data_IF_851450037283
#
_entry.id   IF_851450037283
#
_cell.length_a   1.000
_cell.length_b   1.000
_cell.length_c   1.000
_cell.angle_alpha   90.00
_cell.angle_beta   90.00
_cell.angle_gamma   90.00
#
_symmetry.space_group_name_H-M   'P 1'
#
loop_
_entity.id
_entity.type
_entity.pdbx_description
1 polymer ?
#
# COMPACT_ATOMS: atom_id res chain seq x y z
N UNK A 1 7.45 12.17 17.79
CA UNK A 1 8.65 11.56 18.12
C UNK A 1 10.11 11.76 18.86
N UNK A 2 10.72 10.87 19.16
CA UNK A 2 12.13 10.54 19.76
C UNK A 2 13.44 10.59 19.33
N UNK A 3 14.08 11.59 18.98
CA UNK A 3 15.24 11.37 18.49
C UNK A 3 16.61 12.05 19.69
N UNK A 4 17.58 11.14 19.11
CA UNK A 4 18.90 11.80 19.81
C UNK A 4 19.60 10.59 20.12
N UNK A 5 20.51 10.41 20.98
CA UNK A 5 21.76 9.28 21.08
C UNK A 5 21.33 8.04 22.24
N UNK A 6 21.20 7.20 21.70
CA UNK A 6 21.04 5.91 22.73
C UNK A 6 21.67 5.77 23.65
N UNK A 7 21.49 5.92 24.83
CA UNK A 7 22.48 5.92 26.19
C UNK A 7 22.48 4.36 26.90
N UNK A 8 21.33 4.01 26.77
CA UNK A 8 21.41 2.37 27.46
C UNK A 8 20.32 1.73 27.22
N UNK A 9 20.64 0.35 26.61
CA UNK A 9 19.55 -0.47 25.77
C UNK A 9 19.55 -1.78 26.94
N UNK A 10 18.16 -2.26 27.60
CA UNK A 10 18.19 -3.51 28.18
C UNK A 10 17.39 -4.25 27.13
N UNK A 11 17.44 -5.60 26.81
CA UNK A 11 16.71 -6.33 26.12
C UNK A 11 16.13 -7.93 27.03
N UNK A 12 14.92 -8.19 27.74
CA UNK A 12 14.47 -9.36 28.32
C UNK A 12 13.57 -10.06 27.54
N UNK A 13 13.93 -11.25 27.19
CA UNK A 13 13.17 -12.11 26.53
C UNK A 13 12.19 -13.06 27.82
N UNK A 14 11.12 -13.32 27.25
CA UNK A 14 9.72 -14.10 28.41
C UNK A 14 9.32 -14.61 26.99
N UNK A 15 9.25 -16.04 27.30
CA UNK A 15 8.59 -17.41 26.55
C UNK A 15 7.01 -17.31 27.11
N UNK A 16 6.49 -16.99 26.03
CA UNK A 16 4.73 -16.66 26.47
C UNK A 16 4.15 -18.23 26.12
N UNK A 17 4.65 -19.48 25.42
CA UNK A 17 4.13 -20.78 25.01
C UNK A 17 5.05 -21.93 25.38
N UNK A 18 5.51 -22.30 26.42
CA UNK A 18 5.89 -24.02 26.05
C UNK A 18 4.87 -24.96 26.20
N UNK A 19 5.06 -25.79 24.79
CA UNK A 19 4.27 -26.81 24.30
C UNK A 19 5.22 -28.01 24.16
N UNK A 20 6.09 -27.68 23.61
CA UNK A 20 7.10 -29.47 23.52
C UNK A 20 8.68 -28.58 22.68
N UNK A 21 10.02 -29.43 23.06
CA UNK A 21 11.32 -29.11 23.39
C UNK A 21 11.16 -29.35 21.41
N UNK A 22 10.57 -29.73 20.91
CA UNK A 22 10.77 -29.80 19.13
C UNK A 22 9.31 -28.61 18.54
N UNK A 23 9.17 -28.25 19.36
CA UNK A 23 8.03 -27.27 18.39
C UNK A 23 8.44 -25.99 18.57
N UNK A 24 7.60 -25.14 17.83
CA UNK A 24 8.00 -23.33 17.50
C UNK A 24 7.68 -22.73 19.14
N UNK A 25 8.41 -22.18 19.71
CA UNK A 25 8.25 -21.71 21.04
C UNK A 25 7.88 -20.04 20.55
N UNK A 26 7.58 -19.68 21.03
CA UNK A 26 6.44 -18.37 20.99
C UNK A 26 7.22 -17.36 21.53
N UNK A 27 8.35 -16.25 21.57
CA UNK A 27 8.82 -15.73 22.17
C UNK A 27 8.48 -13.77 22.20
N UNK A 28 8.66 -13.25 23.90
CA UNK A 28 8.12 -11.84 23.70
C UNK A 28 9.81 -11.13 24.10
N UNK A 29 9.94 -10.23 23.69
CA UNK A 29 11.23 -9.40 24.14
C UNK A 29 11.07 -7.85 24.36
N UNK A 30 11.13 -8.38 25.78
CA UNK A 30 10.99 -6.33 26.35
C UNK A 30 12.18 -5.87 25.79
N UNK A 31 11.90 -4.62 25.75
CA UNK A 31 13.15 -3.72 25.40
C UNK A 31 12.61 -2.51 25.99
N UNK A 32 13.94 -2.14 26.74
CA UNK A 32 13.90 -0.66 27.51
C UNK A 32 15.12 0.04 26.56
N UNK A 33 14.82 1.02 26.14
CA UNK A 33 15.96 1.84 25.48
C UNK A 33 15.63 3.27 26.26
N UNK A 34 17.02 3.95 26.46
CA UNK A 34 17.31 5.12 27.14
C UNK A 34 18.59 6.24 26.23
N UNK A 35 17.05 7.23 25.55
CA UNK A 35 17.55 8.19 24.80
C UNK A 35 18.10 9.66 25.30
N UNK A 36 18.82 9.91 24.98
CA UNK A 36 19.49 11.37 25.26
C UNK A 36 19.39 12.05 23.97
N UNK A 37 18.55 13.01 24.11
CA UNK A 37 17.61 14.01 23.26
C UNK A 37 18.33 15.22 23.21
N UNK A 38 18.36 16.08 22.04
CA UNK A 38 19.87 17.41 21.70
C UNK A 38 19.42 17.81 22.69
N UNK A 39 18.42 18.38 23.45
CA UNK A 39 17.90 19.27 24.21
C UNK A 39 18.83 18.30 25.59
N UNK A 40 19.72 17.41 25.78
CA UNK A 40 20.56 16.89 26.97
C UNK A 40 19.38 16.12 28.16
N UNK A 41 17.83 15.92 27.53
CA UNK A 41 16.93 15.57 28.22
C UNK A 41 16.76 13.87 27.82
N UNK A 42 17.19 13.63 29.52
CA UNK A 42 16.96 11.53 28.88
C UNK A 42 15.25 10.98 29.00
N UNK A 43 15.14 10.67 27.99
CA UNK A 43 13.73 9.63 27.39
C UNK A 43 14.24 8.12 27.75
N UNK A 44 13.34 7.97 29.04
CA UNK A 44 13.37 6.76 29.02
C UNK A 44 11.83 5.56 28.23
N UNK A 45 12.44 4.24 27.41
CA UNK A 45 11.76 4.19 26.38
C UNK A 45 10.88 2.56 26.69
N UNK A 46 10.40 1.88 27.19
CA UNK A 46 9.98 0.68 26.91
C UNK A 46 8.66 0.60 25.70
N UNK A 47 9.08 -1.13 25.59
CA UNK A 47 8.16 -1.63 24.66
C UNK A 47 8.14 -3.04 24.25
N UNK A 48 8.07 -4.02 23.73
CA UNK A 48 7.74 -5.48 23.67
C UNK A 48 7.39 -6.10 22.28
N UNK A 49 8.72 -7.05 21.39
CA UNK A 49 8.43 -6.99 20.19
C UNK A 49 8.52 -8.76 20.53
N UNK A 50 7.10 -9.15 19.45
CA UNK A 50 6.89 -10.75 19.12
C UNK A 50 8.36 -10.76 18.48
N UNK A 51 8.96 -12.55 18.59
CA UNK A 51 9.58 -12.99 18.12
C UNK A 51 10.75 -13.26 18.32
N UNK A 52 11.81 -14.37 18.51
CA UNK A 52 13.16 -14.84 18.75
C UNK A 52 14.32 -14.02 18.04
N UNK A 53 14.28 -13.77 16.79
CA UNK A 53 14.77 -13.26 15.61
C UNK A 53 14.72 -11.64 15.54
N UNK A 54 13.60 -11.07 16.05
CA UNK A 54 13.54 -9.44 16.07
C UNK A 54 14.32 -8.59 17.06
N UNK A 55 15.48 -8.79 16.42
CA UNK A 55 16.68 -7.88 17.41
C UNK A 55 16.26 -6.24 17.01
N UNK A 56 16.14 -5.49 17.51
CA UNK A 56 16.07 -3.93 16.94
C UNK A 56 17.72 -3.73 16.97
N UNK A 57 17.96 -3.41 16.06
CA UNK A 57 19.71 -3.15 15.40
C UNK A 57 20.11 -1.81 15.59
N UNK A 58 20.51 -1.63 17.47
CA UNK A 58 20.33 -0.25 17.44
C UNK A 58 21.87 -0.68 18.82
N UNK A 59 22.68 -0.02 18.89
CA UNK A 59 24.15 0.11 20.17
C UNK A 59 23.91 0.83 20.61
N UNK A 60 24.60 0.95 21.93
CA UNK A 60 25.09 2.16 22.57
C UNK A 60 25.58 3.09 22.08
N UNK A 61 25.16 3.86 21.95
CA UNK A 61 26.17 5.99 20.77
C UNK A 61 25.94 5.75 20.09
N UNK A 62 24.73 4.99 18.79
CA UNK A 62 23.88 5.07 17.96
C UNK A 62 22.88 6.06 17.99
N UNK A 63 22.64 6.94 17.30
CA UNK A 63 21.25 8.21 16.77
C UNK A 63 20.51 7.17 16.12
N UNK A 64 19.47 7.32 16.89
CA UNK A 64 18.39 6.17 17.00
C UNK A 64 16.88 7.60 16.76
N UNK A 65 16.08 7.08 15.74
CA UNK A 65 14.62 7.82 15.54
C UNK A 65 13.54 6.90 15.96
N UNK A 66 12.89 6.99 16.95
CA UNK A 66 12.14 6.40 17.96
C UNK A 66 10.81 7.44 17.32
N UNK A 67 9.61 6.27 16.39
CA UNK A 67 8.35 7.03 16.12
C UNK A 67 7.59 6.48 16.39
N UNK A 68 6.67 7.12 17.22
CA UNK A 68 5.38 6.51 18.11
C UNK A 68 4.16 7.43 17.28
N UNK A 69 3.27 6.63 17.78
CA UNK A 69 1.66 7.21 17.87
C UNK A 69 1.41 7.99 19.26
N UNK A 70 0.99 8.85 19.27
CA UNK A 70 0.31 10.14 20.24
C UNK A 70 -0.57 9.64 20.28
N UNK A 71 -1.21 9.70 21.74
CA UNK A 71 -2.64 10.04 22.10
C UNK A 71 -2.57 11.24 23.12
N UNK A 72 -3.20 12.44 22.11
CA UNK A 72 -2.85 13.86 23.39
C UNK A 72 -1.22 13.78 23.18
N UNK A 73 -1.15 14.19 25.12
CA UNK A 73 0.50 14.23 25.17
C UNK A 73 1.33 12.90 25.53
N UNK A 74 0.41 11.33 25.74
CA UNK A 74 0.68 10.66 26.07
C UNK A 74 1.56 9.71 25.08
N UNK A 75 2.45 9.08 24.77
CA UNK A 75 3.12 8.06 24.05
C UNK A 75 2.66 6.74 24.39
N UNK A 76 2.16 6.60 22.92
CA UNK A 76 1.32 4.97 22.86
C UNK A 76 1.83 3.96 22.83
N UNK A 77 2.34 4.15 21.68
CA UNK A 77 2.59 2.99 20.76
C UNK A 77 4.07 2.99 19.30
N UNK A 78 4.94 2.69 19.81
CA UNK A 78 6.09 2.47 18.85
C UNK A 78 5.50 1.91 17.53
N UNK A 79 5.96 2.95 16.66
CA UNK A 79 5.48 3.07 14.94
C UNK A 79 6.86 2.27 14.56
N UNK A 80 7.86 2.25 14.44
CA UNK A 80 9.28 2.22 14.13
C UNK A 80 10.83 2.80 14.75
N UNK A 81 11.60 1.73 14.38
CA UNK A 81 12.81 2.32 14.91
C UNK A 81 14.01 2.38 13.60
N UNK A 82 14.25 3.32 13.58
CA UNK A 82 15.20 4.18 12.52
C UNK A 82 16.39 4.19 13.20
N UNK A 83 17.65 3.73 12.77
CA UNK A 83 18.85 4.01 13.41
C UNK A 83 19.61 4.60 12.30
N UNK A 84 19.98 5.86 12.66
CA UNK A 84 20.77 6.66 11.55
C UNK A 84 22.31 6.70 11.43
N UNK A 85 23.08 5.65 12.58
CA UNK A 85 24.43 5.57 12.40
C UNK A 85 24.58 4.17 11.40
N UNK A 86 23.52 3.02 11.46
CA UNK A 86 23.55 2.57 10.63
C UNK A 86 22.85 2.20 9.49
N UNK A 87 22.01 2.80 9.16
CA UNK A 87 20.99 2.68 7.95
C UNK A 87 20.04 1.62 8.50
N UNK A 88 19.75 1.00 8.60
CA UNK A 88 19.01 0.02 9.77
C UNK A 88 17.65 0.73 10.15
N UNK A 89 16.43 0.18 9.64
CA UNK A 89 14.68 -0.12 9.77
C UNK A 89 14.53 -0.82 10.51
N UNK A 90 14.02 -0.92 11.38
CA UNK A 90 12.65 -1.63 12.15
C UNK A 90 11.13 -1.32 11.80
N UNK A 91 10.94 -2.10 11.28
CA UNK A 91 9.47 -1.62 10.42
C UNK A 91 7.98 -2.34 11.50
N UNK A 92 7.54 -1.99 12.26
CA UNK A 92 6.66 -2.98 12.64
C UNK A 92 5.48 -3.76 12.15
N UNK A 93 5.13 -4.94 12.04
CA UNK A 93 4.46 -5.07 10.86
C UNK A 93 2.96 -4.96 11.08
N UNK A 94 2.28 -4.59 9.68
CA UNK A 94 1.14 -4.19 9.33
C UNK A 94 -0.12 -4.49 10.77
N UNK A 95 -0.99 -3.32 10.85
CA UNK A 95 -1.84 -3.62 12.21
C UNK A 95 -3.27 -4.45 10.99
N UNK A 96 -3.86 -5.69 11.97
CA UNK A 96 -3.97 -6.75 12.01
C UNK A 96 -5.62 -6.79 12.33
N UNK A 97 -6.57 -6.79 11.11
CA UNK A 97 -7.94 -6.61 11.51
C UNK A 97 -8.35 -7.02 12.91
N UNK A 98 -9.64 -6.46 13.72
CA UNK A 98 -10.11 -5.91 14.31
C UNK A 98 -10.23 -7.30 15.35
N UNK A 99 -10.36 -7.32 16.73
CA UNK A 99 -10.83 -8.62 17.42
C UNK A 99 -12.45 -9.46 17.04
N UNK A 100 -12.87 -8.10 16.20
CA UNK A 100 -14.55 -8.73 16.11
C UNK A 100 -14.25 -9.36 14.66
N UNK A 101 -13.47 -8.68 13.60
CA UNK A 101 -13.42 -9.90 12.31
C UNK A 101 -12.24 -10.96 12.32
N UNK A 102 -11.57 -10.70 13.13
CA UNK A 102 -10.85 -12.11 13.55
C UNK A 102 -11.62 -13.39 13.86
N UNK A 103 -13.01 -12.87 15.25
CA UNK A 103 -13.71 -13.64 15.81
C UNK A 103 -14.33 -14.46 14.82
N UNK A 104 -14.87 -13.47 13.73
CA UNK A 104 -15.87 -13.93 12.90
C UNK A 104 -15.13 -14.80 11.94
N UNK A 105 -13.86 -14.37 11.71
CA UNK A 105 -12.99 -15.53 10.48
C UNK A 105 -12.53 -17.15 11.21
N UNK A 106 -12.20 -17.04 12.59
CA UNK A 106 -12.20 -18.08 13.53
C UNK A 106 -13.72 -18.40 13.23
N UNK A 107 -14.45 -18.10 13.80
CA UNK A 107 -15.87 -18.71 13.64
C UNK A 107 -16.19 -19.41 12.69
N UNK A 108 -16.26 -19.19 11.37
CA UNK A 108 -16.33 -19.24 9.99
C UNK A 108 -15.73 -20.57 9.53
N UNK A 109 -14.22 -20.27 9.82
CA UNK A 109 -13.20 -21.64 10.11
C UNK A 109 -13.90 -23.00 10.53
N UNK A 110 -13.85 -22.56 11.73
CA UNK A 110 -14.26 -23.45 12.57
C UNK A 110 -16.06 -24.36 12.48
N UNK A 111 -16.87 -23.43 11.96
CA UNK A 111 -17.94 -24.21 11.21
C UNK A 111 -17.90 -24.91 10.15
N UNK A 112 -17.07 -24.12 9.57
CA UNK A 112 -16.61 -24.78 7.79
C UNK A 112 -15.88 -26.32 8.31
N UNK A 113 -14.83 -26.13 9.08
CA UNK A 113 -14.12 -28.12 9.09
C UNK A 113 -15.01 -28.42 9.95
N UNK A 114 -16.16 -27.96 11.26
CA UNK A 114 -17.25 -28.65 11.39
C UNK A 114 -18.10 -29.60 10.54
N UNK A 115 -18.28 -28.51 9.53
CA UNK A 115 -19.48 -29.29 8.28
C UNK A 115 -18.74 -29.96 7.48
N UNK A 116 -17.70 -29.98 7.10
CA UNK A 116 -16.89 -30.87 6.01
C UNK A 116 -16.10 -32.14 6.62
N UNK A 117 -15.96 -32.45 8.21
CA UNK A 117 -16.04 -33.06 8.66
C UNK A 117 -16.67 -34.04 9.03
N UNK A 118 -17.96 -33.30 8.97
CA UNK A 118 -19.92 -33.92 9.17
C UNK A 118 -19.77 -34.39 8.07
N UNK A 119 -19.57 -34.24 6.63
CA UNK A 119 -19.91 -34.38 5.22
C UNK A 119 -18.63 -35.45 4.90
N UNK A 120 -17.27 -35.69 5.14
CA UNK A 120 -17.01 -36.87 5.17
C UNK A 120 -16.77 -38.06 6.46
N UNK A 121 -17.95 -37.58 7.38
CA UNK A 121 -17.62 -38.97 7.96
C UNK A 121 -17.14 -39.52 8.88
N UNK A 122 -15.87 -38.31 9.38
CA UNK A 122 -15.08 -38.24 10.52
C UNK A 122 -16.02 -37.90 11.88
N UNK A 123 -14.75 -38.46 12.47
CA UNK A 123 -15.84 -38.48 14.15
C UNK A 123 -15.24 -37.39 14.87
N UNK A 124 -16.96 -36.39 14.96
CA UNK A 124 -16.93 -34.91 15.33
C UNK A 124 -15.94 -35.03 16.34
N UNK A 125 -16.40 -35.87 17.64
CA UNK A 125 -15.27 -35.54 18.72
C UNK A 125 -13.69 -35.61 18.48
N UNK A 126 -12.99 -36.15 17.86
CA UNK A 126 -11.51 -35.53 17.45
C UNK A 126 -11.84 -34.17 16.45
N UNK A 127 -12.84 -34.44 15.57
CA UNK A 127 -12.50 -32.53 15.01
C UNK A 127 -12.61 -31.53 15.86
N UNK A 128 -13.56 -31.59 16.43
CA UNK A 128 -13.67 -30.51 17.87
C UNK A 128 -12.89 -30.05 18.47
N UNK A 129 -12.42 -31.41 19.15
CA UNK A 129 -10.99 -31.14 19.76
C UNK A 129 -9.65 -30.93 19.20
N UNK A 130 -9.31 -31.72 18.02
CA UNK A 130 -8.32 -30.52 16.94
C UNK A 130 -8.48 -28.86 16.65
N UNK A 131 -9.95 -28.97 16.35
CA UNK A 131 -10.59 -27.61 16.47
C UNK A 131 -9.81 -26.51 17.12
N UNK A 132 -10.47 -26.95 18.31
CA UNK A 132 -10.51 -25.76 20.07
C UNK A 132 -9.37 -25.79 20.07
N UNK A 133 -7.81 -26.61 19.93
CA UNK A 133 -6.59 -26.93 20.04
C UNK A 133 -6.29 -25.58 18.88
N UNK A 134 -6.77 -25.75 17.82
CA UNK A 134 -6.12 -24.69 16.47
C UNK A 134 -6.64 -23.33 17.21
N UNK A 135 -8.13 -22.86 17.56
CA UNK A 135 -8.41 -21.49 18.08
C UNK A 135 -7.75 -21.38 19.04
N UNK A 136 -7.62 -21.82 20.15
CA UNK A 136 -6.93 -21.39 21.25
C UNK A 136 -5.50 -21.09 20.69
N UNK A 137 -4.44 -21.57 19.80
CA UNK A 137 -3.04 -21.30 19.46
C UNK A 137 -3.50 -19.80 18.77
N UNK A 138 -4.21 -19.85 17.44
CA UNK A 138 -4.66 -18.91 17.02
C UNK A 138 -5.09 -17.88 17.60
N UNK A 139 -6.24 -17.71 18.47
CA UNK A 139 -6.36 -16.89 19.50
C UNK A 139 -5.21 -16.07 20.44
N UNK A 140 -4.65 -17.18 21.08
CA UNK A 140 -3.04 -16.59 21.64
C UNK A 140 -2.07 -15.72 20.45
N UNK A 141 -2.10 -16.43 19.29
CA UNK A 141 -1.22 -15.54 18.62
C UNK A 141 -1.69 -14.40 17.95
N UNK A 142 -2.98 -14.26 17.63
CA UNK A 142 -3.15 -12.79 17.25
C UNK A 142 -3.62 -12.18 18.46
N UNK A 143 -3.72 -12.54 19.18
CA UNK A 143 -4.12 -11.81 20.69
C UNK A 143 -2.94 -11.10 20.75
N UNK A 144 -1.34 -11.19 20.95
CA UNK A 144 -0.27 -10.68 21.04
C UNK A 144 0.04 -9.81 19.69
N UNK A 145 -0.38 -10.80 18.48
CA UNK A 145 -0.24 -8.66 17.48
C UNK A 145 -0.87 -8.15 17.83
N UNK A 146 -1.91 -7.88 18.15
CA UNK A 146 -2.84 -6.89 18.19
C UNK A 146 -2.74 -6.04 19.37
N UNK A 147 -2.25 -6.89 20.64
CA UNK A 147 -1.12 -6.17 21.88
C UNK A 147 0.11 -5.13 20.84
N UNK A 148 0.42 -5.55 19.59
CA UNK A 148 1.85 -4.66 19.09
C UNK A 148 0.74 -3.32 18.14
N UNK A 149 0.09 -3.63 17.46
CA UNK A 149 -0.97 -2.73 16.41
C UNK A 149 -2.02 -2.55 17.11
N UNK A 150 -2.38 -1.14 16.48
CA UNK A 150 -3.70 -0.37 17.37
C UNK A 150 -5.07 -1.25 17.53
N UNK A 151 -6.18 -1.64 18.26
CA UNK A 151 -7.43 -1.75 17.68
C UNK A 151 -7.73 -0.88 16.90
N UNK A 152 -8.50 -1.34 15.83
CA UNK A 152 -9.10 -0.44 14.61
C UNK A 152 -10.55 0.15 14.91
N UNK A 153 -11.10 -0.21 15.96
CA UNK A 153 -12.34 0.37 16.93
C UNK A 153 -12.60 1.73 16.95
N UNK A 154 -11.55 2.04 17.37
CA UNK A 154 -11.25 3.55 18.08
C UNK A 154 -11.91 4.66 16.41
N UNK A 155 -12.75 5.64 16.45
CA UNK A 155 -13.00 6.59 15.54
C UNK A 155 -11.72 7.19 14.46
N UNK A 156 -10.53 7.43 15.39
CA UNK A 156 -9.16 7.71 14.97
C UNK A 156 -8.58 6.34 13.93
N UNK A 157 -8.94 5.07 14.34
CA UNK A 157 -8.46 4.15 13.55
C UNK A 157 -8.55 3.61 12.37
N UNK A 158 -10.16 4.14 12.22
CA UNK A 158 -11.20 4.11 10.61
C UNK A 158 -10.58 4.93 10.08
N UNK A 159 -9.91 6.56 10.55
CA UNK A 159 -10.05 7.50 9.79
C UNK A 159 -8.44 7.58 9.34
N UNK A 160 -7.38 6.70 10.10
CA UNK A 160 -6.25 6.76 9.49
C UNK A 160 -6.24 5.39 8.50
N UNK A 161 -7.17 4.73 8.65
CA UNK A 161 -7.62 3.75 7.78
C UNK A 161 -7.69 4.42 6.52
N UNK A 162 -8.87 5.45 6.63
CA UNK A 162 -8.91 6.09 5.24
C UNK A 162 -8.23 7.04 4.79
N UNK A 163 -7.74 7.52 5.48
CA UNK A 163 -5.86 8.08 5.04
C UNK A 163 -5.28 7.49 4.12
N UNK A 164 -5.17 6.58 5.53
CA UNK A 164 -3.65 5.63 4.29
C UNK A 164 -4.43 5.19 2.91
N UNK A 165 -5.90 4.97 2.97
CA UNK A 165 -6.25 4.19 1.57
C UNK A 165 -5.98 5.55 0.62
N UNK A 166 -6.72 6.47 0.60
CA UNK A 166 -6.28 7.68 0.09
C UNK A 166 -4.77 7.79 -0.27
N UNK A 167 -4.02 7.59 0.39
CA UNK A 167 -2.65 7.95 0.26
C UNK A 167 -1.65 6.40 -0.57
N UNK A 168 -2.75 5.73 -0.23
CA UNK A 168 -2.53 4.59 -1.60
C UNK A 168 -2.66 4.88 -3.24
N UNK A 169 -3.95 5.37 -3.16
CA UNK A 169 -4.70 5.77 -3.95
C UNK A 169 -3.93 7.04 -4.31
N UNK A 170 -3.45 8.34 -4.13
CA UNK A 170 -2.32 9.16 -4.14
C UNK A 170 -1.52 8.50 -5.31
N UNK A 171 -0.54 7.14 -4.80
CA UNK A 171 0.57 6.88 -5.22
C UNK A 171 0.52 6.10 -6.74
N UNK A 172 -0.87 5.60 -6.51
CA UNK A 172 -1.24 4.79 -7.91
C UNK A 172 -1.55 5.40 -8.86
N UNK A 173 -2.00 7.04 -8.52
CA UNK A 173 -2.41 8.01 -9.55
C UNK A 173 -0.90 8.55 -10.28
N UNK A 174 0.15 9.32 -9.41
CA UNK A 174 1.64 9.49 -9.38
C UNK A 174 2.10 8.61 -10.14
N UNK A 175 2.41 7.12 -9.95
CA UNK A 175 2.68 6.15 -11.09
C UNK A 175 2.01 5.69 -12.63
N UNK A 176 0.47 6.22 -12.54
CA UNK A 176 0.19 6.41 -13.87
C UNK A 176 0.34 7.87 -14.51
N UNK A 177 1.05 8.64 -13.69
CA UNK A 177 0.99 9.89 -14.24
C UNK A 177 2.37 9.78 -15.19
N UNK A 178 3.20 9.17 -14.52
CA UNK A 178 4.59 8.72 -14.70
C UNK A 178 4.62 7.83 -16.21
N UNK A 179 3.54 6.91 -16.29
CA UNK A 179 3.50 5.90 -17.50
C UNK A 179 2.72 6.66 -18.37
N UNK A 180 1.82 7.35 -18.27
CA UNK A 180 0.93 8.22 -19.84
C UNK A 180 2.31 9.09 -20.05
N UNK A 181 2.89 10.00 -19.26
CA UNK A 181 4.32 10.38 -19.67
C UNK A 181 5.23 9.85 -20.49
N UNK A 182 5.56 8.76 -20.36
CA UNK A 182 6.18 7.74 -20.97
C UNK A 182 5.70 7.85 -22.73
N UNK A 183 4.18 7.07 -21.99
CA UNK A 183 3.88 6.38 -23.61
C UNK A 183 3.73 7.91 -24.59
N UNK A 184 2.99 9.14 -24.00
CA UNK A 184 3.15 10.14 -24.88
C UNK A 184 4.76 10.66 -25.21
N UNK A 185 5.64 10.31 -25.25
CA UNK A 185 7.04 10.45 -25.15
C UNK A 185 7.08 9.54 -26.11
N UNK A 186 6.84 8.34 -26.23
CA UNK A 186 7.30 7.17 -27.05
C UNK A 186 6.52 7.13 -28.57
N UNK A 187 5.03 7.42 -28.32
CA UNK A 187 3.94 8.11 -29.14
C UNK A 187 4.85 8.93 -30.00
N UNK A 188 5.25 10.13 -29.59
CA UNK A 188 5.78 11.36 -30.20
C UNK A 188 6.97 10.69 -31.25
N UNK A 189 7.81 9.81 -30.44
CA UNK A 189 8.86 9.24 -31.60
C UNK A 189 8.56 8.62 -32.66
N UNK A 190 7.19 8.09 -32.15
CA UNK A 190 6.60 7.28 -33.19
C UNK A 190 6.11 7.64 -34.66
N UNK A 191 5.34 8.89 -33.89
CA UNK A 191 5.44 9.77 -35.22
C UNK A 191 6.03 10.38 -35.86
N UNK A 192 7.47 10.81 -35.26
CA UNK A 192 8.49 11.00 -36.10
C UNK A 192 9.01 10.06 -37.19
N UNK A 193 8.51 8.85 -36.91
CA UNK A 193 9.48 7.29 -38.05
C UNK A 193 8.15 7.60 -38.60
N UNK A 194 6.72 7.67 -38.32
CA UNK A 194 5.87 7.49 -39.37
C UNK A 194 6.02 8.73 -40.60
N UNK A 195 6.16 9.82 -40.08
CA UNK A 195 6.12 11.07 -40.67
C UNK A 195 8.10 10.92 -41.80
N UNK A 196 8.37 10.08 -41.21
CA UNK A 196 10.09 9.92 -41.88
C UNK A 196 9.70 8.82 -43.76
N UNK A 197 9.25 8.00 -42.98
CA UNK A 197 8.57 6.99 -43.35
C UNK A 197 7.59 7.06 -44.52
N UNK A 198 6.70 8.04 -44.00
CA UNK A 198 5.49 8.83 -45.29
C UNK A 198 6.43 9.64 -46.26
N UNK A 199 7.25 10.49 -46.12
CA UNK A 199 8.76 11.70 -46.58
C UNK A 199 9.20 10.44 -47.95
N UNK A 200 9.85 8.67 -47.24
CA UNK A 200 10.51 8.59 -48.08
C UNK A 200 9.64 7.63 -49.35
N UNK A 201 8.17 7.45 -48.88
CA UNK A 201 7.26 7.15 -49.91
C UNK A 201 6.53 7.64 -50.65
N UNK A 202 6.58 8.83 -50.30
CA UNK A 202 6.62 9.96 -51.36
C UNK A 202 7.25 10.20 -52.26
N UNK A 203 9.04 10.31 -51.60
CA UNK A 203 9.60 10.75 -52.52
C UNK A 203 10.01 9.79 -53.87
N UNK A 204 9.61 8.42 -53.30
CA UNK A 204 9.82 7.18 -54.30
C UNK A 204 8.61 7.31 -55.39
N UNK A 205 7.74 6.73 -55.01
CA UNK A 205 6.45 6.96 -55.99
C UNK A 205 4.88 7.61 -55.17
N UNK A 206 4.29 8.02 -55.36
CA UNK A 206 3.67 8.39 -54.50
C UNK A 206 2.37 7.60 -55.33
N UNK A 207 1.99 7.44 -56.35
CA UNK A 207 0.64 6.94 -56.78
C UNK A 207 1.03 5.05 -56.15
N UNK A 208 2.42 4.56 -56.46
CA UNK A 208 2.30 2.97 -55.92
C UNK A 208 2.23 3.06 -54.43
N UNK A 209 1.97 3.85 -53.58
CA UNK A 209 2.13 3.83 -52.16
C UNK A 209 0.80 4.72 -51.48
N UNK A 210 0.54 5.62 -52.13
CA UNK A 210 -1.38 6.06 -51.82
C UNK A 210 -2.03 5.08 -50.86
N UNK A 211 -1.84 4.24 -51.00
CA UNK A 211 -2.84 3.29 -49.72
C UNK A 211 -1.99 3.41 -48.23
N UNK A 212 -0.88 3.09 -48.04
CA UNK A 212 0.52 3.08 -47.51
C UNK A 212 0.45 4.64 -46.56
N UNK A 213 0.57 5.31 -47.25
CA UNK A 213 0.76 7.12 -47.07
C UNK A 213 -0.96 7.23 -46.14
N UNK A 214 -1.95 7.27 -46.96
CA UNK A 214 -3.61 7.14 -46.28
C UNK A 214 -3.40 6.37 -45.29
N UNK A 215 -3.19 5.06 -44.51
CA UNK A 215 -2.85 4.67 -43.38
C UNK A 215 -2.19 4.83 -42.13
N UNK A 216 -0.86 5.45 -43.03
CA UNK A 216 0.30 6.10 -42.08
C UNK A 216 -0.31 7.42 -41.25
N UNK A 217 -0.90 8.63 -42.00
CA UNK A 217 -1.93 9.81 -41.84
C UNK A 217 -2.37 9.04 -40.99
N UNK A 218 -3.90 7.97 -40.93
CA UNK A 218 -4.67 8.00 -39.49
C UNK A 218 -3.82 7.16 -38.60
N UNK A 219 -2.69 6.51 -38.32
CA UNK A 219 -1.81 6.22 -37.60
C UNK A 219 -1.30 7.27 -37.01
N UNK A 220 -0.39 8.18 -37.59
CA UNK A 220 -0.33 9.72 -37.04
C UNK A 220 -1.59 9.96 -36.23
N UNK A 221 -2.54 10.54 -36.98
CA UNK A 221 -3.74 10.99 -36.32
C UNK A 221 -4.36 10.26 -35.07
N UNK A 222 -4.28 8.91 -34.94
CA UNK A 222 -4.45 8.21 -33.77
C UNK A 222 -3.50 8.55 -32.89
N UNK A 223 -2.29 8.14 -32.93
CA UNK A 223 -1.43 8.71 -32.09
C UNK A 223 -1.25 9.99 -31.32
N UNK A 224 -1.90 11.54 -32.18
CA UNK A 224 -1.70 12.41 -31.82
C UNK A 224 -2.85 12.39 -30.62
N UNK A 225 -4.47 12.14 -30.99
CA UNK A 225 -5.16 11.80 -30.22
C UNK A 225 -5.08 11.10 -28.92
N UNK A 226 -4.55 10.03 -28.91
CA UNK A 226 -3.81 9.47 -27.46
C UNK A 226 -2.98 10.46 -26.79
N UNK A 227 -1.41 11.19 -27.11
CA UNK A 227 -0.86 12.08 -26.81
C UNK A 227 -2.19 13.74 -25.90
N UNK A 228 -2.96 13.43 -26.81
CA UNK A 228 -4.16 14.55 -25.95
C UNK A 228 -4.46 14.21 -25.11
N UNK A 229 -5.02 12.73 -25.23
CA UNK A 229 -6.01 12.35 -24.05
C UNK A 229 -4.58 11.90 -23.03
N UNK A 230 -3.29 11.33 -23.60
CA UNK A 230 -2.74 11.51 -22.56
C UNK A 230 -2.54 12.45 -21.57
N UNK A 231 -2.27 14.04 -22.05
CA UNK A 231 -2.14 15.30 -21.60
C UNK A 231 -3.24 15.99 -20.67
N UNK A 232 -4.70 15.35 -21.08
CA UNK A 232 -5.72 16.01 -20.20
C UNK A 232 -5.87 14.91 -19.04
N UNK A 233 -5.18 13.38 -19.33
CA UNK A 233 -5.71 12.61 -18.21
C UNK A 233 -4.23 13.25 -17.14
N UNK A 234 -3.06 13.56 -17.62
CA UNK A 234 -2.37 13.93 -16.76
C UNK A 234 -2.56 15.56 -15.64
N UNK A 235 -3.30 15.96 -16.24
CA UNK A 235 -3.68 17.40 -15.72
C UNK A 235 -4.63 16.86 -14.81
N UNK A 236 -5.85 16.15 -15.01
CA UNK A 236 -7.09 15.78 -14.15
C UNK A 236 -6.49 15.15 -13.42
N UNK A 237 -5.36 13.82 -13.41
CA UNK A 237 -5.20 13.49 -12.01
C UNK A 237 -4.49 14.05 -11.49
N UNK A 238 -3.41 15.03 -11.61
CA UNK A 238 -2.94 15.85 -10.66
C UNK A 238 -3.65 17.43 -9.73
N UNK A 239 -4.90 17.64 -10.59
CA UNK A 239 -5.86 17.79 -9.98
C UNK A 239 -6.76 17.31 -8.42
N UNK A 240 -6.73 15.53 -8.88
CA UNK A 240 -6.87 14.68 -8.05
C UNK A 240 -6.41 14.64 -7.00
N UNK A 241 -4.92 14.59 -7.44
CA UNK A 241 -3.96 14.57 -6.25
C UNK A 241 -3.86 15.50 -5.12
N UNK A 242 -4.21 17.04 -5.86
CA UNK A 242 -4.22 18.44 -5.04
C UNK A 242 -5.61 18.02 -4.22
N UNK A 243 -6.27 17.67 -4.19
CA UNK A 243 -7.58 17.27 -3.86
C UNK A 243 -7.58 16.14 -2.40
N UNK A 244 -6.64 15.06 -2.97
CA UNK A 244 -6.18 13.93 -1.42
C UNK A 244 -5.20 14.63 -0.74
N UNK A 245 -4.73 15.52 -1.38
CA UNK A 245 -3.27 16.18 -0.44
C UNK A 245 -4.26 17.20 1.24
N UNK A 246 -5.01 18.06 -0.23
CA UNK A 246 -5.93 18.73 0.73
C UNK A 246 -7.04 17.73 1.56
N UNK A 247 -7.42 16.80 1.20
CA UNK A 247 -8.32 15.91 2.34
C UNK A 247 -7.75 15.31 3.63
N UNK A 248 -6.03 14.66 3.05
CA UNK A 248 -5.40 14.43 3.96
C UNK A 248 -4.63 15.27 5.23
N UNK A 249 -4.27 16.65 5.06
CA UNK A 249 -3.88 17.63 5.75
C UNK A 249 -5.24 18.29 5.99
N UNK A 250 -6.78 18.82 5.68
CA UNK A 250 -7.74 18.87 6.30
C UNK A 250 -8.18 17.95 6.97
N UNK A 251 -8.30 17.04 7.10
CA UNK A 251 -8.36 15.62 8.16
C UNK A 251 -8.22 15.59 9.16
N UNK A 252 -7.24 16.47 9.64
CA UNK A 252 -7.02 16.78 11.12
C UNK A 252 -7.55 18.19 11.54
N UNK A 253 -8.10 18.57 10.69
CA UNK A 253 -9.02 20.40 11.06
C UNK A 253 -10.50 19.40 11.04
N UNK A 254 -10.89 18.55 10.63
CA UNK A 254 -12.34 17.83 9.91
C UNK A 254 -13.39 17.27 11.22
N UNK A 255 -12.53 17.07 11.98
CA UNK A 255 -13.32 17.16 13.47
C UNK A 255 -14.42 18.61 13.74
N UNK A 256 -14.32 19.61 12.93
CA UNK A 256 -15.06 20.39 13.45
C UNK A 256 -15.75 20.91 11.95
N UNK A 257 -15.84 20.04 10.80
CA UNK A 257 -16.58 20.48 9.36
C UNK A 257 -17.46 18.92 9.25
N UNK A 258 -18.69 19.50 9.11
CA UNK A 258 -19.90 18.00 8.93
C UNK A 258 -19.55 17.85 7.43
N UNK A 259 -18.69 18.27 6.53
CA UNK A 259 -18.56 17.55 4.79
C UNK A 259 -17.87 16.94 4.55
N UNK A 260 -16.78 16.09 5.42
CA UNK A 260 -15.63 15.61 5.21
C UNK A 260 -16.07 14.42 4.33
N UNK A 261 -17.34 13.57 4.23
CA UNK A 261 -17.55 12.21 3.25
C UNK A 261 -17.91 12.77 2.19
N UNK A 262 -18.80 13.80 1.86
CA UNK A 262 -19.02 14.20 0.60
C UNK A 262 -17.33 14.64 -0.18
N UNK A 263 -16.41 15.28 0.29
CA UNK A 263 -15.32 15.51 -0.21
C UNK A 263 -14.53 14.16 -0.92
N UNK A 264 -14.71 12.83 0.04
CA UNK A 264 -14.19 11.76 -0.50
C UNK A 264 -15.03 10.79 -1.63
N UNK A 265 -16.18 10.96 -1.35
CA UNK A 265 -17.13 10.92 -2.52
C UNK A 265 -17.30 11.57 -3.89
N UNK A 266 -16.84 12.86 -4.06
CA UNK A 266 -16.69 13.51 -5.07
C UNK A 266 -14.96 13.41 -5.76
N UNK A 267 -13.80 13.22 -4.68
CA UNK A 267 -12.76 12.82 -5.65
C UNK A 267 -13.39 11.28 -6.29
N UNK A 268 -13.76 10.14 -6.04
CA UNK A 268 -13.76 8.82 -6.19
C UNK A 268 -14.99 8.70 -7.52
N UNK A 269 -15.55 9.92 -7.49
CA UNK A 269 -16.54 10.09 -8.39
C UNK A 269 -15.98 11.19 -10.03
N UNK A 270 -14.82 11.34 -9.64
CA UNK A 270 -13.58 12.35 -10.58
C UNK A 270 -12.85 11.13 -11.15
N UNK A 271 -12.64 10.08 -10.09
CA UNK A 271 -11.98 9.22 -10.71
C UNK A 271 -12.57 8.19 -11.85
N UNK A 272 -13.67 7.89 -11.59
CA UNK A 272 -14.75 7.53 -12.38
C UNK A 272 -15.14 8.05 -13.93
N UNK A 273 -15.13 9.29 -13.63
CA UNK A 273 -14.65 10.00 -14.68
C UNK A 273 -13.78 9.68 -15.90
N UNK A 274 -12.52 9.71 -15.35
CA UNK A 274 -11.16 9.91 -15.79
C UNK A 274 -10.57 8.00 -16.02
N UNK A 275 -11.32 7.01 -15.96
CA UNK A 275 -11.48 5.76 -15.95
C UNK A 275 -12.00 5.70 -17.70
N UNK A 276 -13.00 6.67 -17.71
CA UNK A 276 -13.89 6.53 -19.03
C UNK A 276 -12.72 6.93 -20.31
N UNK A 277 -11.87 8.20 -19.70
CA UNK A 277 -11.13 8.41 -20.88
C UNK A 277 -9.79 7.50 -21.11
N UNK A 278 -9.32 6.60 -19.94
CA UNK A 278 -8.59 5.95 -20.11
C UNK A 278 -9.50 4.31 -21.37
N UNK A 279 -10.57 4.35 -20.72
CA UNK A 279 -11.24 3.29 -21.64
C UNK A 279 -11.10 4.16 -22.81
N UNK A 280 -11.33 5.38 -23.46
CA UNK A 280 -11.47 5.78 -24.83
C UNK A 280 -9.70 5.56 -25.36
N UNK A 281 -8.61 5.63 -24.54
CA UNK A 281 -7.64 5.69 -25.31
C UNK A 281 -7.24 4.16 -25.62
N UNK A 282 -7.14 2.77 -24.46
CA UNK A 282 -7.42 1.59 -24.93
C UNK A 282 -8.14 1.26 -26.07
N UNK A 283 -9.56 1.95 -26.28
CA UNK A 283 -10.25 1.84 -27.63
C UNK A 283 -9.56 2.15 -28.87
N UNK A 284 -8.70 3.15 -29.01
CA UNK A 284 -7.22 4.00 -29.87
C UNK A 284 -6.30 3.00 -29.78
N UNK A 285 -5.90 2.00 -28.62
CA UNK A 285 -4.64 1.26 -28.85
C UNK A 285 -4.89 0.06 -29.75
N UNK A 286 -5.93 -0.30 -29.34
CA UNK A 286 -6.76 -1.49 -30.66
C UNK A 286 -7.23 -1.45 -31.73
N UNK A 287 -7.31 0.17 -31.97
CA UNK A 287 -7.59 0.85 -33.81
C UNK A 287 -6.30 0.87 -34.20
N UNK A 288 -4.56 0.99 -33.78
CA UNK A 288 -3.62 1.30 -33.99
C UNK A 288 -3.46 -0.79 -34.03
N UNK A 289 -3.57 -1.35 -33.49
CA UNK A 289 -3.05 -2.89 -33.66
C UNK A 289 -4.01 -3.43 -34.33
N UNK A 290 -5.51 -3.38 -34.93
CA UNK A 290 -5.69 -3.78 -36.03
C UNK A 290 -5.52 -3.44 -37.59
N UNK A 291 -4.80 -1.77 -37.29
CA UNK A 291 -3.98 -1.20 -38.45
C UNK A 291 -2.62 -2.02 -38.75
N UNK A 292 -1.90 -2.05 -37.76
CA UNK A 292 -0.92 -2.99 -37.68
C UNK A 292 -0.59 -4.65 -38.80
N UNK A 293 -2.21 -5.15 -38.21
CA UNK A 293 -2.33 -6.63 -38.75
C UNK A 293 -2.70 -6.50 -39.73
N UNK A 294 -3.46 -5.64 -40.57
CA UNK A 294 -3.80 -5.40 -42.01
C UNK A 294 -2.49 -5.53 -42.40
N UNK A 295 -1.66 -4.55 -42.25
CA UNK A 295 -0.38 -4.59 -43.18
C UNK A 295 0.45 -6.02 -43.53
N UNK A 296 0.44 -7.37 -42.56
CA UNK A 296 0.88 -8.22 -42.71
C UNK A 296 0.39 -9.04 -43.60
N UNK A 297 -0.90 -8.85 -43.94
CA UNK A 297 -1.62 -9.94 -45.13
C UNK A 297 -1.26 -9.59 -46.40
#
# INVERSE_FOLDING_TARGET
MVYGKLSKRSSLPETLLFINAKLPKVFRRHYMLQVTTPDRTLKQLQFSIPGKLDQVPVHHGDMVSILYTMRGYIMHKLVAVTNHTTGKRFLFPHPISSATHLSGVVGGMVLGLLLGAYLLGLNLLLASVVNAIGVLVFLKVTSIAQLTTPSLETREGKRLLADQQLLVQKRKIEQRVEELNHDSKANQVLIQQLDDLKRKMTHLDQRLYSSRIVRTNSAITILKQQIGNNYRLVREYGRAVKMIDIEVETSWIADQLPDSEDFTRKILRRLEELKTIEDQNQSLKFQLAAYEDIGRL
#
